data_IF_640650252655
#
_entry.id   IF_640650252655
#
_cell.length_a   1.000
_cell.length_b   1.000
_cell.length_c   1.000
_cell.angle_alpha   90.00
_cell.angle_beta   90.00
_cell.angle_gamma   90.00
#
_symmetry.space_group_name_H-M   'P 1'
#
loop_
_entity.id
_entity.type
_entity.pdbx_description
1 polymer ?
#
# COMPACT_ATOMS: atom_id res chain seq x y z
N UNK A 1 -26.19 -9.85 -14.54
CA UNK A 1 -25.33 -9.83 -16.04
C UNK A 1 -24.22 -10.29 -15.24
N UNK A 2 -23.51 -11.84 -15.25
CA UNK A 2 -22.39 -12.06 -15.15
C UNK A 2 -20.95 -11.56 -15.04
N UNK A 3 -20.30 -10.78 -14.66
CA UNK A 3 -19.07 -10.03 -15.59
C UNK A 3 -17.98 -11.11 -14.72
N UNK A 4 -17.94 -12.20 -14.96
CA UNK A 4 -16.43 -12.66 -14.72
C UNK A 4 -15.15 -12.04 -15.71
N UNK A 5 -14.99 -11.49 -15.02
CA UNK A 5 -13.31 -10.22 -15.03
C UNK A 5 -12.38 -11.85 -14.67
N UNK A 6 -12.17 -12.37 -15.80
CA UNK A 6 -10.81 -13.40 -15.91
C UNK A 6 -9.86 -12.47 -15.89
N UNK A 7 -9.34 -12.24 -14.89
CA UNK A 7 -8.56 -10.98 -14.82
C UNK A 7 -6.52 -11.96 -15.10
N UNK A 8 -6.70 -12.20 -16.13
CA UNK A 8 -5.56 -13.28 -16.85
C UNK A 8 -4.43 -12.33 -17.32
N UNK A 9 -3.42 -12.01 -16.59
CA UNK A 9 -2.37 -10.38 -16.74
C UNK A 9 -2.11 -9.96 -15.79
N UNK A 10 -3.12 -9.98 -14.51
CA UNK A 10 -2.96 -9.13 -13.27
C UNK A 10 -2.84 -9.86 -12.07
N UNK A 11 -1.08 -9.65 -11.41
CA UNK A 11 -1.14 -10.32 -10.19
C UNK A 11 -2.14 -10.48 -9.54
N UNK A 12 -1.81 -10.87 -8.59
CA UNK A 12 -3.18 -11.43 -7.38
C UNK A 12 -3.16 -10.09 -6.23
N UNK A 13 -1.89 -9.16 -6.81
CA UNK A 13 -1.96 -7.96 -5.82
C UNK A 13 -2.41 -7.08 -6.21
N UNK A 14 -2.49 -6.79 -7.47
CA UNK A 14 -3.38 -5.61 -7.97
C UNK A 14 -4.81 -5.80 -8.14
N UNK A 15 -5.32 -7.34 -8.65
CA UNK A 15 -6.69 -7.97 -8.49
C UNK A 15 -7.18 -7.18 -6.84
N UNK A 16 -6.51 -7.25 -5.69
CA UNK A 16 -6.64 -7.16 -4.52
C UNK A 16 -6.86 -5.51 -4.33
N UNK A 17 -5.94 -4.69 -5.33
CA UNK A 17 -5.99 -3.50 -4.97
C UNK A 17 -7.12 -2.85 -5.99
N UNK A 18 -7.47 -3.74 -6.69
CA UNK A 18 -9.03 -3.37 -7.96
C UNK A 18 -9.87 -3.57 -6.99
N UNK A 19 -10.23 -4.18 -6.04
CA UNK A 19 -11.34 -4.53 -5.25
C UNK A 19 -11.24 -3.47 -4.34
N UNK A 20 -10.47 -2.81 -3.95
CA UNK A 20 -10.33 -1.85 -2.83
C UNK A 20 -11.00 -0.40 -3.53
N UNK A 21 -12.27 0.08 -2.28
CA UNK A 21 -12.84 1.06 -3.48
C UNK A 21 -12.05 2.72 -3.65
N UNK A 22 -12.03 2.97 -4.64
CA UNK A 22 -11.78 4.16 -4.37
C UNK A 22 -12.08 5.50 -3.58
N UNK A 23 -12.87 5.30 -3.28
CA UNK A 23 -14.07 6.23 -2.27
C UNK A 23 -13.76 6.58 -1.26
N UNK A 24 -13.43 4.65 -0.62
CA UNK A 24 -12.80 4.79 1.02
C UNK A 24 -11.75 5.50 1.08
N UNK A 25 -10.92 5.71 0.22
CA UNK A 25 -9.41 5.68 0.27
C UNK A 25 -9.43 7.24 0.35
N UNK A 26 -10.49 8.17 -0.88
CA UNK A 26 -10.46 9.40 -1.06
C UNK A 26 -11.12 10.07 0.41
N UNK A 27 -12.17 9.32 0.89
CA UNK A 27 -12.71 9.96 2.46
C UNK A 27 -11.80 9.94 3.38
N UNK A 28 -11.07 8.91 3.48
CA UNK A 28 -9.98 8.74 4.07
C UNK A 28 -9.02 9.89 3.98
N UNK A 29 -8.65 9.48 2.81
CA UNK A 29 -7.51 11.01 2.82
C UNK A 29 -7.91 12.39 3.04
N UNK A 30 -9.25 12.75 2.44
CA UNK A 30 -10.15 13.77 3.25
C UNK A 30 -10.11 14.20 4.57
N UNK A 31 -10.41 13.00 5.75
CA UNK A 31 -10.94 13.29 7.09
C UNK A 31 -9.39 13.34 7.23
N UNK A 32 -8.21 12.53 6.75
CA UNK A 32 -7.08 12.77 7.94
C UNK A 32 -5.79 13.68 7.30
N UNK A 33 -6.03 14.25 6.39
CA UNK A 33 -5.07 15.35 5.09
C UNK A 33 -4.19 14.79 4.36
N UNK A 34 -4.23 13.22 4.85
CA UNK A 34 -3.08 12.49 4.15
C UNK A 34 -1.78 12.45 2.96
N UNK A 35 -2.95 13.53 2.49
CA UNK A 35 -2.17 14.02 0.61
C UNK A 35 -1.54 15.28 1.32
N UNK A 36 -1.82 16.17 1.97
CA UNK A 36 -1.84 17.54 1.80
C UNK A 36 -0.14 17.64 1.57
N UNK A 37 0.47 17.93 1.05
CA UNK A 37 1.58 18.95 0.96
C UNK A 37 2.56 17.38 0.09
N UNK A 38 1.56 16.58 -0.84
CA UNK A 38 2.44 15.56 -0.98
C UNK A 38 2.45 15.56 -2.32
N UNK A 39 3.85 15.49 -3.25
CA UNK A 39 3.58 15.60 -4.55
C UNK A 39 4.23 14.51 -5.39
N UNK A 40 4.63 13.61 -4.59
CA UNK A 40 5.24 12.21 -5.43
C UNK A 40 4.44 10.79 -4.60
N UNK A 41 4.14 10.49 -3.65
CA UNK A 41 3.96 9.66 -2.89
C UNK A 41 2.76 9.28 -2.26
N UNK A 42 1.73 8.85 -2.65
CA UNK A 42 0.06 9.28 -2.65
C UNK A 42 -0.13 8.52 -1.29
N UNK A 43 -1.71 8.81 -0.60
CA UNK A 43 -2.09 7.81 0.12
C UNK A 43 -2.06 6.31 -0.11
N UNK A 44 -2.48 6.45 -1.91
CA UNK A 44 -2.88 5.01 -2.71
C UNK A 44 -1.68 4.39 -2.97
N UNK A 45 -0.28 5.22 -3.30
CA UNK A 45 0.84 4.35 -3.56
C UNK A 45 1.33 3.82 -2.15
N UNK A 46 1.06 4.85 -1.04
CA UNK A 46 1.75 4.08 0.25
C UNK A 46 0.91 3.13 0.66
N UNK A 47 -0.75 2.99 0.68
CA UNK A 47 -1.62 1.65 0.66
C UNK A 47 -1.13 0.45 -0.16
N UNK A 48 -1.22 0.83 -1.06
CA UNK A 48 -0.02 -0.33 -2.13
C UNK A 48 1.20 -0.93 -1.38
N UNK A 49 2.24 0.05 -1.41
CA UNK A 49 3.21 -0.38 -0.97
C UNK A 49 3.26 -1.06 0.48
N UNK A 50 2.33 -0.78 1.31
CA UNK A 50 2.17 -1.69 2.90
C UNK A 50 1.67 -2.80 2.17
N UNK A 51 0.54 -3.22 1.46
CA UNK A 51 -0.22 -5.05 1.04
C UNK A 51 1.03 -5.35 0.28
N UNK A 52 1.77 -4.45 -0.59
CA UNK A 52 2.95 -5.12 -0.59
C UNK A 52 4.04 -5.73 -0.11
N UNK A 53 4.17 -5.41 0.89
CA UNK A 53 4.97 -5.92 1.95
C UNK A 53 4.63 -6.71 2.81
N UNK A 54 3.19 -6.92 2.76
CA UNK A 54 2.86 -7.76 3.48
C UNK A 54 2.38 -9.11 3.01
N UNK A 55 2.11 -8.94 1.24
CA UNK A 55 2.66 -10.48 0.66
C UNK A 55 3.74 -11.03 0.42
N UNK A 56 4.48 -10.08 0.13
CA UNK A 56 6.05 -10.37 -0.13
C UNK A 56 6.87 -10.51 1.50
N UNK A 57 6.47 -10.57 2.70
CA UNK A 57 6.81 -10.77 3.80
C UNK A 57 8.58 -10.02 4.22
N UNK A 58 8.44 -8.76 3.52
CA UNK A 58 9.70 -7.48 3.97
C UNK A 58 9.61 -7.82 5.29
N UNK A 59 11.05 -7.72 5.75
CA UNK A 59 10.72 -7.23 7.00
C UNK A 59 12.68 -6.45 6.95
N UNK A 60 12.44 -5.51 6.36
CA UNK A 60 13.09 -4.06 6.09
C UNK A 60 12.35 -2.85 5.00
N UNK A 61 12.86 -1.77 5.39
CA UNK A 61 12.04 -0.95 4.23
C UNK A 61 12.88 -1.10 3.00
N UNK A 62 14.36 -1.38 3.39
CA UNK A 62 15.51 -1.70 2.22
C UNK A 62 14.79 -2.49 0.80
N UNK A 63 14.39 -3.89 1.87
CA UNK A 63 14.29 -5.08 1.27
C UNK A 63 12.36 -4.41 0.12
N UNK A 64 11.54 -3.61 0.79
CA UNK A 64 10.57 -3.24 0.10
C UNK A 64 11.00 -2.31 -1.27
N UNK A 65 12.00 -1.34 -0.95
CA UNK A 65 12.27 -0.43 -1.95
C UNK A 65 12.94 -1.37 -3.30
N UNK A 66 14.09 -2.44 -2.53
CA UNK A 66 14.47 -3.48 -3.61
C UNK A 66 13.84 -4.21 -4.79
N UNK A 67 12.62 -4.52 -4.19
CA UNK A 67 11.44 -5.70 -4.23
C UNK A 67 10.67 -4.96 -5.77
N UNK A 68 10.32 -3.84 -4.99
CA UNK A 68 9.85 -3.14 -5.64
C UNK A 68 10.48 -2.10 -6.93
N UNK A 69 11.44 -1.97 -7.30
CA UNK A 69 12.79 -1.53 -7.82
C UNK A 69 13.12 -2.81 -8.69
N UNK A 70 13.23 -3.68 -8.52
CA UNK A 70 12.86 -5.10 -9.55
C UNK A 70 11.21 -5.62 -9.97
N UNK A 71 10.76 -4.85 -9.90
CA UNK A 71 9.35 -4.48 -10.37
C UNK A 71 8.99 -3.71 -11.01
N UNK A 72 9.75 -2.58 -11.49
CA UNK A 72 9.78 -1.30 -11.89
C UNK A 72 8.45 -1.52 -13.01
N UNK A 73 9.16 -2.27 -14.46
CA UNK A 73 8.53 -2.93 -15.52
C UNK A 73 7.01 -3.25 -15.39
N UNK A 74 6.48 -3.68 -14.04
CA UNK A 74 5.11 -4.19 -13.51
C UNK A 74 4.45 -3.16 -12.76
N UNK A 75 4.71 -1.80 -12.32
CA UNK A 75 4.31 -1.58 -10.74
C UNK A 75 3.19 -0.77 -11.79
N UNK A 76 2.72 -0.49 -12.55
CA UNK A 76 1.75 0.00 -13.62
C UNK A 76 0.21 -1.30 -12.92
N UNK A 77 0.85 -2.50 -12.83
CA UNK A 77 -0.57 -3.36 -12.58
C UNK A 77 -0.74 -3.25 -11.43
N UNK A 78 0.30 -2.43 -10.48
CA UNK A 78 0.17 -2.52 -9.22
C UNK A 78 -0.32 -1.17 -8.23
N UNK A 79 -0.79 -0.31 -9.63
CA UNK A 79 -1.28 1.23 -9.55
C UNK A 79 -0.02 1.90 -8.92
N UNK A 80 1.42 1.69 -8.87
CA UNK A 80 2.15 2.69 -8.65
C UNK A 80 2.69 2.85 -9.83
N UNK A 81 3.61 4.86 -9.56
CA UNK A 81 4.43 5.01 -10.94
C UNK A 81 5.38 4.68 -10.62
N UNK A 82 5.97 4.99 -9.62
CA UNK A 82 7.65 4.67 -9.72
C UNK A 82 7.70 3.83 -7.98
N UNK A 83 9.04 3.11 -8.45
CA UNK A 83 9.34 2.67 -6.76
C UNK A 83 9.46 3.61 -5.96
N UNK A 84 8.76 3.46 -4.39
CA UNK A 84 9.42 4.67 -3.83
C UNK A 84 10.71 4.37 -3.27
N UNK A 85 11.29 5.76 -3.12
CA UNK A 85 13.21 5.88 -2.04
C UNK A 85 12.46 5.42 -0.41
N UNK A 86 13.44 4.90 -0.20
CA UNK A 86 13.51 4.57 1.05
C UNK A 86 13.26 5.99 1.96
N UNK A 87 13.48 6.71 1.95
CA UNK A 87 13.53 8.39 2.75
C UNK A 87 12.23 8.30 2.50
N UNK A 88 11.47 8.47 1.32
CA UNK A 88 10.26 8.89 1.18
C UNK A 88 9.04 8.01 1.90
N UNK A 89 9.28 6.68 1.43
CA UNK A 89 8.87 5.40 2.57
C UNK A 89 8.53 5.78 3.95
N UNK A 90 9.82 6.14 4.70
CA UNK A 90 10.16 6.36 5.63
C UNK A 90 9.28 7.52 6.54
N UNK A 91 9.61 8.77 5.46
CA UNK A 91 8.42 10.25 6.14
C UNK A 91 7.24 10.09 6.18
N UNK A 92 6.69 9.12 4.52
CA UNK A 92 5.13 8.32 4.71
C UNK A 92 4.98 7.56 6.05
N UNK A 93 5.38 6.96 6.70
CA UNK A 93 5.12 6.11 7.62
C UNK A 93 5.13 7.03 8.74
N UNK A 94 6.01 7.71 8.76
CA UNK A 94 5.71 8.83 10.23
C UNK A 94 4.70 9.94 10.10
N UNK A 95 4.17 10.26 8.93
CA UNK A 95 3.19 11.10 8.48
C UNK A 95 1.88 10.73 8.65
N UNK A 96 1.69 9.31 8.48
CA UNK A 96 0.55 8.80 8.21
C UNK A 96 0.27 7.55 9.21
N UNK A 97 1.34 7.53 10.21
CA UNK A 97 0.57 6.14 11.01
C UNK A 97 -0.17 6.08 12.20
N UNK A 98 -1.27 7.65 12.20
CA UNK A 98 -2.16 7.46 12.65
C UNK A 98 -3.51 6.94 11.29
N UNK A 99 -3.49 7.21 10.29
CA UNK A 99 -4.38 7.08 9.83
C UNK A 99 -4.48 5.58 9.32
N UNK A 100 -2.91 4.54 8.92
CA UNK A 100 -3.11 3.42 8.73
C UNK A 100 -3.72 2.52 10.25
N UNK A 101 -2.86 3.40 11.34
CA UNK A 101 -4.15 2.42 12.34
C UNK A 101 -5.81 2.73 12.59
N UNK A 102 -6.46 3.27 11.27
CA UNK A 102 -7.45 3.49 11.42
C UNK A 102 -7.89 2.59 9.58
N UNK A 103 -7.08 2.40 9.35
CA UNK A 103 -7.71 1.82 7.82
C UNK A 103 -7.11 0.17 8.52
N UNK A 104 -6.70 -0.26 9.50
CA UNK A 104 -6.30 -1.51 10.31
C UNK A 104 -7.58 -1.97 10.69
N UNK A 105 -8.83 -1.19 10.86
CA UNK A 105 -10.02 -1.72 10.85
C UNK A 105 -10.43 -2.71 9.65
N UNK A 106 -9.99 -2.44 8.98
CA UNK A 106 -9.73 -3.40 7.52
C UNK A 106 -9.17 -5.06 8.34
N UNK A 107 -8.74 -5.24 9.58
CA UNK A 107 -8.67 -6.41 10.38
C UNK A 107 -9.30 -7.26 10.12
N UNK A 108 -10.51 -6.84 10.02
CA UNK A 108 -11.61 -8.00 9.89
C UNK A 108 -11.93 -8.85 8.40
N UNK A 109 -11.75 -7.93 7.30
CA UNK A 109 -11.88 -8.67 6.04
C UNK A 109 -10.67 -9.54 6.14
N UNK A 110 -9.60 -9.39 6.51
CA UNK A 110 -8.00 -10.49 5.67
C UNK A 110 -7.30 -11.03 7.20
N UNK A 111 -8.39 -11.41 8.40
CA UNK A 111 -7.92 -12.49 8.90
C UNK A 111 -6.11 -13.58 8.81
N UNK A 112 -5.13 -12.27 8.83
CA UNK A 112 -4.65 -12.75 8.67
C UNK A 112 -3.22 -11.99 9.76
N UNK A 113 -2.13 -13.16 9.92
CA UNK A 113 -1.22 -12.65 10.99
C UNK A 113 -0.32 -11.45 10.79
N UNK A 114 -0.76 -10.05 10.82
CA UNK A 114 0.44 -9.59 10.71
C UNK A 114 0.92 -8.58 11.96
N UNK A 115 2.48 -9.56 12.22
CA UNK A 115 3.07 -9.23 13.33
C UNK A 115 4.38 -8.36 13.20
N UNK A 116 4.86 -8.63 11.72
CA UNK A 116 6.03 -7.94 11.43
C UNK A 116 5.74 -6.45 11.07
N UNK A 117 4.72 -6.30 9.77
CA UNK A 117 3.97 -4.96 9.40
C UNK A 117 3.87 -3.74 10.50
N UNK A 118 3.50 -4.14 11.64
CA UNK A 118 2.63 -3.11 12.37
C UNK A 118 4.04 -2.47 12.89
N UNK A 119 5.27 -2.91 13.34
CA UNK A 119 6.73 -2.66 13.88
C UNK A 119 7.23 -1.83 12.89
N UNK A 120 7.19 -2.33 11.20
CA UNK A 120 7.65 -1.32 10.36
C UNK A 120 7.38 0.39 10.15
N UNK A 121 5.76 0.52 10.86
CA UNK A 121 5.23 1.80 10.97
C UNK A 121 5.69 2.00 12.33
N UNK A 122 5.98 1.67 13.00
CA UNK A 122 6.07 2.46 14.79
C UNK A 122 7.72 2.62 15.28
N UNK A 123 8.35 1.29 14.51
CA UNK A 123 10.18 1.27 14.71
C UNK A 123 11.15 2.32 13.42
N UNK A 124 10.22 2.65 12.60
CA UNK A 124 10.72 4.30 11.84
C UNK A 124 9.36 5.10 10.97
#
# INVERSE_FOLDING_TARGET
MNKSTNNFGNSVLGQLISLTPNAIIDNAVKNHNSNKYIKRFTTLEHLVTMLFCIGSHCTSLREVCINLLGLEGKLKHIKLKQPPKKSTLADANKRRRQMYLNFLVLKKVYRLEIKPCYEFTVVF
#
